data_IF_385196663834
#
_entry.id   IF_385196663834
#
_cell.length_a   1.000
_cell.length_b   1.000
_cell.length_c   1.000
_cell.angle_alpha   90.00
_cell.angle_beta   90.00
_cell.angle_gamma   90.00
#
_symmetry.space_group_name_H-M   'P 1'
#
loop_
_entity.id
_entity.type
_entity.pdbx_description
1 polymer ?
#
# COMPACT_ATOMS: atom_id res chain seq x y z
N UNK A 1 1.47 -14.23 10.58
CA UNK A 1 2.19 -13.09 10.70
C UNK A 1 2.85 -13.06 9.72
N UNK A 2 3.20 -13.96 8.62
CA UNK A 2 4.19 -13.77 7.71
C UNK A 2 3.30 -13.04 6.65
N UNK A 3 1.64 -13.65 6.72
CA UNK A 3 0.91 -12.78 5.41
C UNK A 3 0.95 -11.38 5.64
N UNK A 4 0.83 -11.14 6.99
CA UNK A 4 0.82 -9.18 7.09
C UNK A 4 2.04 -8.81 6.82
N UNK A 5 2.84 -9.50 7.50
CA UNK A 5 4.36 -9.18 7.34
C UNK A 5 4.36 -8.79 5.78
N UNK A 6 4.29 -9.52 4.68
CA UNK A 6 4.51 -9.69 3.10
C UNK A 6 3.34 -8.38 3.12
N UNK A 7 2.45 -8.27 3.00
CA UNK A 7 1.24 -7.57 3.18
C UNK A 7 1.86 -5.46 3.29
N UNK A 8 2.03 -5.69 5.02
CA UNK A 8 2.97 -4.37 5.18
C UNK A 8 3.75 -3.93 4.24
N UNK A 9 5.11 -4.92 4.28
CA UNK A 9 6.38 -4.67 3.81
C UNK A 9 5.58 -4.42 1.61
N UNK A 10 4.92 -4.74 1.30
CA UNK A 10 4.63 -4.43 -0.17
C UNK A 10 3.72 -3.45 -0.07
N UNK A 11 3.16 -2.58 0.83
CA UNK A 11 2.15 -1.65 0.61
C UNK A 11 2.88 -0.35 0.77
N UNK A 12 4.49 -0.45 1.62
CA UNK A 12 5.17 0.30 1.82
C UNK A 12 5.73 0.76 0.94
N UNK A 13 6.39 -0.41 0.20
CA UNK A 13 7.24 -0.59 -0.98
C UNK A 13 6.37 0.52 -2.56
N UNK A 14 4.76 -0.19 -2.36
CA UNK A 14 4.34 0.59 -3.39
C UNK A 14 4.19 1.97 -3.03
N UNK A 15 3.41 2.31 -1.86
CA UNK A 15 3.46 3.67 -1.58
C UNK A 15 4.31 4.45 -1.57
N UNK A 16 5.52 4.08 -0.99
CA UNK A 16 6.91 4.72 -1.59
C UNK A 16 7.45 4.65 -2.80
N UNK A 17 7.11 4.18 -3.71
CA UNK A 17 7.38 4.41 -5.37
C UNK A 17 6.66 4.75 -5.64
N UNK A 18 5.02 5.18 -5.97
CA UNK A 18 3.95 6.03 -6.44
C UNK A 18 4.18 7.54 -5.64
N UNK A 19 4.87 7.41 -4.32
CA UNK A 19 4.71 8.68 -3.62
C UNK A 19 5.65 9.46 -4.64
N UNK A 20 6.89 8.41 -4.87
CA UNK A 20 8.02 9.19 -5.50
C UNK A 20 7.30 9.91 -7.15
N UNK A 21 6.58 9.51 -8.09
CA UNK A 21 6.31 9.54 -9.03
C UNK A 21 5.44 10.80 -8.59
N UNK A 22 4.90 11.14 -7.55
CA UNK A 22 3.73 12.16 -7.14
C UNK A 22 4.62 13.48 -6.34
N UNK A 23 6.00 13.24 -6.03
CA UNK A 23 6.63 13.92 -5.57
C UNK A 23 7.40 14.89 -6.55
N UNK A 24 8.02 13.85 -8.25
CA UNK A 24 8.39 14.32 -9.58
C UNK A 24 7.23 15.23 -9.93
N UNK A 25 6.22 14.53 -10.44
CA UNK A 25 5.35 14.97 -11.02
C UNK A 25 4.03 16.45 -10.46
N UNK A 26 4.07 16.17 -8.88
CA UNK A 26 3.03 17.39 -8.77
C UNK A 26 3.98 17.95 -7.24
N UNK A 27 5.09 17.72 -6.96
CA UNK A 27 5.62 18.69 -5.87
C UNK A 27 6.84 19.18 -6.18
N UNK A 28 7.23 18.92 -7.93
CA UNK A 28 8.75 19.60 -8.55
C UNK A 28 10.04 19.11 -8.31
N UNK A 29 9.85 18.18 -7.51
CA UNK A 29 11.12 17.44 -7.21
C UNK A 29 11.78 16.91 -8.36
N UNK A 30 13.05 16.73 -8.26
CA UNK A 30 13.96 16.00 -9.67
C UNK A 30 13.43 15.01 -10.28
N UNK A 31 13.29 14.43 -11.30
CA UNK A 31 13.33 13.16 -11.71
C UNK A 31 14.50 12.25 -11.33
N UNK A 32 15.54 12.73 -10.73
CA UNK A 32 16.29 11.47 -9.99
C UNK A 32 15.08 10.63 -9.18
N UNK A 33 14.02 11.20 -8.36
CA UNK A 33 13.24 10.41 -7.70
C UNK A 33 12.88 9.12 -8.36
N UNK A 34 12.87 9.21 -9.34
CA UNK A 34 11.63 7.70 -9.96
C UNK A 34 12.92 6.68 -10.17
N UNK A 35 14.32 7.04 -9.85
CA UNK A 35 15.16 5.63 -10.12
C UNK A 35 14.95 4.91 -8.37
N UNK A 36 14.82 5.44 -7.37
CA UNK A 36 14.42 4.47 -6.09
C UNK A 36 12.59 4.20 -6.03
N UNK A 37 12.36 5.22 -6.96
CA UNK A 37 10.60 4.75 -6.97
C UNK A 37 10.17 3.70 -7.77
N UNK A 38 11.07 3.45 -9.03
CA UNK A 38 10.93 2.71 -9.63
C UNK A 38 11.14 1.26 -9.13
N UNK A 39 12.32 1.22 -8.72
CA UNK A 39 13.28 0.31 -7.59
C UNK A 39 12.19 -0.27 -6.65
N UNK A 40 11.43 0.91 -5.67
CA UNK A 40 10.62 0.35 -4.94
C UNK A 40 9.35 -0.32 -5.88
N UNK A 41 8.51 -0.18 -6.50
CA UNK A 41 7.56 -0.66 -7.22
C UNK A 41 8.25 -2.20 -8.06
N UNK A 42 9.30 -2.64 -8.52
CA UNK A 42 10.03 -3.74 -8.49
C UNK A 42 9.83 -4.66 -7.02
N UNK A 43 10.66 -3.97 -6.26
CA UNK A 43 10.11 -5.15 -4.62
C UNK A 43 8.85 -5.00 -4.40
N UNK A 44 7.57 -4.23 -4.76
CA UNK A 44 6.31 -4.31 -4.35
C UNK A 44 5.96 -5.32 -4.86
N UNK A 45 6.59 -5.40 -6.46
CA UNK A 45 5.48 -6.65 -7.11
C UNK A 45 6.22 -8.04 -6.65
N UNK A 46 7.40 -7.47 -6.47
CA UNK A 46 8.11 -8.87 -6.05
C UNK A 46 7.58 -9.55 -4.88
N UNK A 47 7.33 -8.63 -3.76
CA UNK A 47 6.68 -8.92 -2.48
C UNK A 47 5.06 -9.38 -2.12
N UNK A 48 4.53 -8.84 -3.17
CA UNK A 48 3.18 -9.20 -3.55
C UNK A 48 3.40 -10.68 -4.31
N UNK A 49 4.01 -11.11 -4.93
CA UNK A 49 4.20 -12.48 -5.44
C UNK A 49 4.46 -13.75 -4.71
N UNK A 50 4.95 -13.05 -3.21
CA UNK A 50 5.72 -14.41 -2.04
C UNK A 50 4.32 -14.66 -1.21
N UNK A 51 3.19 -13.71 -1.36
CA UNK A 51 2.21 -14.14 -0.69
C UNK A 51 1.52 -15.30 -0.56
N UNK A 52 1.19 -16.00 -0.01
CA UNK A 52 0.64 -17.57 0.29
C UNK A 52 -0.93 -17.63 0.10
N UNK A 53 -1.17 -17.47 -1.85
CA UNK A 53 -2.51 -17.49 -1.63
C UNK A 53 -2.53 -18.20 -3.24
N UNK A 54 -3.68 -19.18 -2.98
CA UNK A 54 -3.76 -19.94 -4.62
C UNK A 54 -3.71 -19.22 -5.85
N UNK A 55 -4.20 -17.89 -5.44
CA UNK A 55 -4.71 -17.02 -6.59
C UNK A 55 -4.32 -15.80 -6.82
N UNK A 56 -3.51 -15.27 -7.79
CA UNK A 56 -3.39 -13.53 -7.42
C UNK A 56 -4.21 -12.86 -7.58
N UNK A 57 -5.79 -13.06 -7.72
CA UNK A 57 -6.73 -12.58 -7.90
C UNK A 57 -7.15 -11.97 -6.51
N UNK A 58 -7.15 -13.16 -5.75
CA UNK A 58 -7.55 -12.89 -4.10
C UNK A 58 -6.35 -13.09 -3.36
N UNK A 59 -5.32 -12.39 -3.84
CA UNK A 59 -3.94 -12.37 -2.90
C UNK A 59 -3.95 -10.86 -3.91
N UNK A 60 -4.31 -10.21 -4.37
CA UNK A 60 -4.70 -8.49 -4.76
C UNK A 60 -5.60 -8.16 -3.95
N UNK A 61 -6.44 -9.00 -4.19
CA UNK A 61 -8.22 -8.44 -3.37
C UNK A 61 -8.33 -7.99 -1.99
N UNK A 62 -7.39 -9.08 -1.36
CA UNK A 62 -7.22 -8.80 0.41
C UNK A 62 -6.32 -7.95 0.23
N UNK A 63 -5.15 -7.45 -0.38
CA UNK A 63 -4.02 -6.54 -0.34
C UNK A 63 -4.62 -5.58 -0.28
N UNK A 64 -5.44 -4.91 -1.03
CA UNK A 64 -6.49 -3.97 -1.60
C UNK A 64 -6.84 -3.14 -0.34
N UNK A 65 -7.05 -3.56 0.71
CA UNK A 65 -7.66 -3.27 2.23
C UNK A 65 -6.69 -3.18 3.41
N UNK A 66 -5.77 -3.54 2.83
CA UNK A 66 -3.89 -3.44 3.92
C UNK A 66 -3.90 -2.25 2.96
N UNK A 67 -3.51 -1.97 2.08
CA UNK A 67 -2.98 -0.68 1.25
C UNK A 67 -3.62 0.10 1.35
N UNK A 68 -5.29 0.79 1.61
CA UNK A 68 -5.71 1.88 1.91
C UNK A 68 -5.46 2.19 3.26
N UNK A 69 -5.39 0.92 4.11
CA UNK A 69 -5.15 1.50 5.97
C UNK A 69 -3.55 2.06 5.88
N UNK A 70 -2.50 1.11 4.99
CA UNK A 70 -1.23 1.87 5.28
C UNK A 70 -0.78 3.72 4.67
N UNK A 71 -2.13 4.02 3.40
CA UNK A 71 -2.00 4.79 2.66
C UNK A 71 -2.90 5.63 3.98
N UNK A 72 -3.37 5.29 4.73
CA UNK A 72 -4.17 7.06 5.75
C UNK A 72 -2.81 7.05 6.73
N UNK A 73 -2.55 5.63 7.22
CA UNK A 73 -1.21 6.28 8.27
C UNK A 73 -0.05 6.86 7.17
N UNK A 74 0.01 6.40 5.95
CA UNK A 74 0.86 7.44 5.24
C UNK A 74 0.80 8.92 5.08
N UNK A 75 -0.60 8.88 5.21
CA UNK A 75 -0.89 10.31 4.89
C UNK A 75 -0.94 11.28 6.73
N UNK A 76 -0.75 10.13 7.74
CA UNK A 76 -0.85 10.78 8.59
C UNK A 76 0.50 11.13 9.39
N UNK A 77 1.48 10.21 8.98
CA UNK A 77 2.81 10.44 8.94
C UNK A 77 3.89 10.75 7.99
N UNK A 78 3.83 10.98 6.84
CA UNK A 78 4.61 11.84 6.14
C UNK A 78 3.78 12.80 5.36
N UNK A 79 2.88 12.33 5.06
CA UNK A 79 2.10 14.33 4.22
C UNK A 79 1.63 15.29 6.08
N UNK A 80 1.68 14.57 6.72
CA UNK A 80 1.37 15.19 8.54
C UNK A 80 -0.17 15.55 7.94
N UNK A 81 -1.29 14.97 7.57
CA UNK A 81 -2.37 15.38 7.81
C UNK A 81 -2.93 14.05 8.49
N UNK A 82 -4.39 14.41 9.51
CA UNK A 82 -4.86 13.56 10.31
C UNK A 82 -5.85 13.28 9.59
N UNK A 83 -6.18 12.15 9.36
CA UNK A 83 -7.22 11.02 8.49
C UNK A 83 -8.43 11.77 9.62
N UNK A 84 -9.73 11.97 9.05
CA UNK A 84 -10.67 12.33 9.00
C UNK A 84 -11.69 11.40 9.52
N UNK A 85 -12.88 11.51 9.72
CA UNK A 85 -13.85 10.39 10.31
C UNK A 85 -14.46 9.65 9.11
N UNK A 86 -14.37 10.23 7.85
CA UNK A 86 -14.59 9.27 6.63
C UNK A 86 -13.45 8.20 6.23
N UNK A 87 -12.44 9.22 6.61
CA UNK A 87 -11.08 8.19 6.01
C UNK A 87 -11.19 6.73 7.16
N UNK A 88 -11.18 7.27 8.84
CA UNK A 88 -11.43 5.77 9.53
C UNK A 88 -12.47 5.16 9.18
N UNK A 89 -13.83 5.74 8.72
CA UNK A 89 -14.67 5.14 8.83
C UNK A 89 -14.61 3.53 7.56
N UNK A 90 -13.98 4.44 6.10
CA UNK A 90 -14.21 3.96 4.68
C UNK A 90 -12.94 2.77 5.00
N UNK A 91 -11.38 3.39 5.51
CA UNK A 91 -10.61 2.29 6.00
C UNK A 91 -10.98 1.20 6.94
N UNK A 92 -11.92 1.18 8.28
CA UNK A 92 -12.57 -0.03 8.67
C UNK A 92 -13.53 -0.94 7.66
N UNK A 93 -13.89 -0.31 7.00
CA UNK A 93 -14.97 -1.01 5.96
C UNK A 93 -14.35 -1.86 5.04
N UNK A 94 -13.39 -1.69 4.47
CA UNK A 94 -12.33 -1.49 4.09
C UNK A 94 -11.84 -3.17 4.37
N UNK A 95 -10.79 -2.98 5.50
CA UNK A 95 -10.36 -3.81 6.34
C UNK A 95 -10.87 -4.70 6.74
N UNK A 96 -12.57 -4.80 7.00
CA UNK A 96 -13.68 -5.88 7.20
C UNK A 96 -13.73 -6.61 5.98
N UNK A 97 -13.81 -5.96 4.80
CA UNK A 97 -14.07 -6.76 3.63
C UNK A 97 -13.04 -7.52 3.21
N UNK A 98 -11.76 -7.35 3.40
CA UNK A 98 -10.65 -7.89 3.24
C UNK A 98 -10.04 -8.82 3.94
N UNK A 99 -10.47 -8.85 5.62
CA UNK A 99 -10.26 -9.95 6.28
C UNK A 99 -11.62 -10.78 5.41
N UNK A 100 -12.49 -10.66 5.27
CA UNK A 100 -13.66 -11.56 5.04
C UNK A 100 -13.01 -12.51 3.32
N UNK A 101 -12.29 -11.73 2.94
CA UNK A 101 -11.55 -12.30 1.76
C UNK A 101 -10.54 -13.36 2.08
N UNK A 102 -10.00 -12.83 3.23
CA UNK A 102 -8.77 -13.71 3.53
C UNK A 102 -8.77 -15.38 4.72
N UNK A 103 -9.65 -15.08 5.38
CA UNK A 103 -10.78 -16.15 6.47
C UNK A 103 -11.37 -16.41 6.16
N UNK A 104 -12.88 -16.30 4.77
CA UNK A 104 -13.52 -17.05 4.52
C UNK A 104 -13.33 -18.31 3.78
#
# INVERSE_FOLDING_TARGET
MKLYLIYAAAALAEIAGCFAFWAWLRMEKSIGWLVPGVASLVVFAWLLALVPADTAGRAYAAYGGIYIVASLLWLWAVEGQLPDRFDMAGGAICLAGASLILFA
#
